data_IF_227115050027
#
_entry.id   IF_227115050027
#
_cell.length_a   1.000
_cell.length_b   1.000
_cell.length_c   1.000
_cell.angle_alpha   90.00
_cell.angle_beta   90.00
_cell.angle_gamma   90.00
#
_symmetry.space_group_name_H-M   'P 1'
#
loop_
_entity.id
_entity.type
_entity.pdbx_description
1 polymer ?
#
# COMPACT_ATOMS: atom_id res chain seq x y z
N UNK A 1 3.96 -27.82 11.84
CA UNK A 1 3.48 -26.73 10.87
C UNK A 1 3.20 -25.25 11.82
N UNK A 2 3.54 -25.10 12.62
CA UNK A 2 3.24 -23.16 13.13
C UNK A 2 5.26 -23.20 13.07
N UNK A 3 5.92 -23.95 13.43
CA UNK A 3 6.98 -23.48 13.27
C UNK A 3 7.51 -23.31 11.43
N UNK A 4 6.96 -24.13 10.78
CA UNK A 4 7.20 -24.00 9.14
C UNK A 4 6.84 -23.25 9.02
N UNK A 5 5.62 -22.66 9.00
CA UNK A 5 4.68 -21.11 8.97
C UNK A 5 5.05 -20.17 9.73
N UNK A 6 6.17 -20.27 10.27
CA UNK A 6 6.88 -19.15 11.21
C UNK A 6 7.89 -18.86 9.94
N UNK A 7 8.79 -19.98 9.63
CA UNK A 7 9.79 -20.19 8.61
C UNK A 7 9.43 -19.15 7.25
N UNK A 8 8.52 -19.56 6.72
CA UNK A 8 7.78 -19.02 5.91
C UNK A 8 7.64 -17.75 6.05
N UNK A 9 6.81 -17.23 6.73
CA UNK A 9 6.51 -15.87 7.07
C UNK A 9 8.01 -15.42 7.29
N UNK A 10 8.93 -15.87 7.41
CA UNK A 10 10.35 -14.45 7.83
C UNK A 10 10.65 -14.74 6.67
N UNK A 11 10.81 -15.62 5.67
CA UNK A 11 11.37 -15.57 4.06
C UNK A 11 10.79 -15.06 3.48
N UNK A 12 9.26 -14.63 3.62
CA UNK A 12 8.48 -14.53 2.94
C UNK A 12 8.48 -12.59 3.47
N UNK A 13 8.45 -11.91 4.13
CA UNK A 13 8.83 -10.80 4.84
C UNK A 13 9.84 -10.45 4.08
N UNK A 14 11.05 -10.67 3.60
CA UNK A 14 12.05 -10.38 3.02
C UNK A 14 12.00 -9.19 2.15
N UNK A 15 12.04 -8.06 2.11
CA UNK A 15 11.62 -6.63 1.43
C UNK A 15 12.51 -6.60 0.82
N UNK A 16 12.15 -6.75 -0.53
CA UNK A 16 13.07 -6.55 -1.94
C UNK A 16 13.19 -4.72 -2.26
N UNK A 17 12.64 -4.33 -1.73
CA UNK A 17 12.86 -2.86 -1.46
C UNK A 17 14.07 -2.65 -1.04
N UNK A 18 14.77 -3.45 0.32
CA UNK A 18 16.19 -3.06 1.03
C UNK A 18 17.25 -3.47 -0.22
N UNK A 19 17.09 -4.55 -1.38
CA UNK A 19 17.87 -4.82 -1.53
C UNK A 19 18.79 -4.27 -3.13
N UNK A 20 20.25 -4.34 -3.29
CA UNK A 20 21.20 -3.50 -4.15
C UNK A 20 20.52 -4.00 -5.44
N UNK A 21 20.73 -2.66 -6.86
CA UNK A 21 19.87 -3.48 -7.75
C UNK A 21 20.54 -4.19 -8.64
N UNK A 22 22.02 -4.40 -7.99
CA UNK A 22 22.45 -5.83 -8.55
C UNK A 22 22.03 -7.12 -7.82
N UNK A 23 21.61 -7.09 -7.30
CA UNK A 23 21.10 -7.91 -6.23
C UNK A 23 19.83 -8.22 -6.61
N UNK A 24 18.88 -7.53 -6.84
CA UNK A 24 17.10 -7.49 -7.73
C UNK A 24 17.50 -8.07 -9.46
N UNK A 25 18.21 -7.72 -9.87
CA UNK A 25 19.05 -8.15 -11.39
C UNK A 25 19.36 -9.35 -11.48
N UNK A 26 20.05 -9.97 -10.30
CA UNK A 26 20.32 -11.31 -10.21
C UNK A 26 19.28 -12.33 -10.17
N UNK A 27 18.37 -11.76 -8.55
CA UNK A 27 17.14 -12.48 -8.51
C UNK A 27 15.95 -12.53 -9.86
N UNK A 28 15.69 -11.75 -10.47
CA UNK A 28 14.90 -11.04 -11.89
C UNK A 28 15.28 -12.47 -12.90
N UNK A 29 17.23 -12.76 -13.18
CA UNK A 29 17.23 -13.61 -13.82
C UNK A 29 17.26 -14.72 -13.52
N UNK A 30 17.60 -15.40 -12.49
CA UNK A 30 16.75 -16.33 -11.82
C UNK A 30 15.69 -16.97 -11.90
N UNK A 31 14.84 -16.19 -11.36
CA UNK A 31 13.35 -16.35 -12.00
C UNK A 31 13.12 -16.21 -13.22
N UNK A 32 13.53 -15.77 -14.17
CA UNK A 32 13.24 -15.69 -15.74
C UNK A 32 14.26 -17.31 -16.18
N UNK A 33 15.17 -17.81 -15.70
CA UNK A 33 15.74 -19.03 -16.57
C UNK A 33 14.89 -19.86 -15.73
N UNK A 34 14.09 -19.98 -14.09
CA UNK A 34 13.32 -20.96 -14.13
C UNK A 34 11.94 -21.02 -14.61
N UNK A 35 11.36 -19.97 -14.86
CA UNK A 35 10.13 -19.66 -15.90
C UNK A 35 10.65 -20.67 -17.16
N UNK A 36 11.71 -20.33 -17.22
CA UNK A 36 12.66 -21.16 -18.66
C UNK A 36 12.45 -22.77 -18.57
N UNK A 37 13.14 -23.50 -18.04
CA UNK A 37 12.37 -24.30 -17.13
C UNK A 37 11.31 -25.33 -17.54
N UNK A 38 10.24 -24.06 -16.36
CA UNK A 38 8.86 -24.43 -16.87
C UNK A 38 8.47 -24.78 -18.28
N UNK A 39 8.80 -23.99 -19.17
CA UNK A 39 8.22 -23.58 -20.09
C UNK A 39 9.04 -24.80 -21.11
N UNK A 40 9.34 -25.03 -20.71
CA UNK A 40 10.45 -26.75 -21.73
C UNK A 40 9.41 -27.93 -20.84
N UNK A 41 9.63 -27.85 -19.59
CA UNK A 41 8.93 -29.01 -18.69
C UNK A 41 7.19 -29.24 -19.26
N UNK A 42 6.78 -28.09 -19.60
CA UNK A 42 5.36 -28.13 -20.76
C UNK A 42 5.58 -28.44 -21.56
N UNK A 43 6.61 -27.94 -22.23
CA UNK A 43 6.74 -28.73 -23.68
C UNK A 43 6.74 -30.03 -23.90
N UNK A 44 7.37 -30.71 -23.01
CA UNK A 44 7.51 -32.00 -22.94
C UNK A 44 6.23 -33.06 -22.66
N UNK A 45 5.51 -31.98 -21.53
CA UNK A 45 4.13 -32.70 -21.10
C UNK A 45 3.08 -32.53 -22.48
N UNK A 46 3.55 -31.69 -23.14
CA UNK A 46 2.22 -31.54 -24.50
C UNK A 46 2.70 -32.74 -25.44
N UNK A 47 4.09 -33.08 -25.58
CA UNK A 47 4.38 -34.35 -26.83
C UNK A 47 3.62 -35.40 -26.00
N UNK A 48 4.22 -35.67 -24.29
CA UNK A 48 3.87 -36.88 -23.93
C UNK A 48 1.99 -37.03 -23.83
N UNK A 49 1.65 -35.96 -23.77
CA UNK A 49 -0.26 -35.81 -24.27
C UNK A 49 -0.24 -36.31 -24.94
N UNK A 50 0.06 -36.02 -26.30
CA UNK A 50 -0.10 -36.26 -28.00
C UNK A 50 0.05 -37.65 -27.82
N UNK A 51 1.15 -38.39 -27.47
CA UNK A 51 1.23 -39.47 -27.20
C UNK A 51 0.27 -40.55 -26.71
N UNK A 52 -0.54 -40.10 -25.60
CA UNK A 52 -1.23 -40.88 -24.67
C UNK A 52 -2.51 -40.80 -25.15
N UNK A 53 -3.00 -39.96 -26.07
CA UNK A 53 -4.16 -39.53 -26.71
C UNK A 53 -4.40 -40.14 -27.94
N UNK A 54 -3.13 -40.47 -28.62
CA UNK A 54 -3.50 -41.71 -29.43
C UNK A 54 -3.34 -43.08 -28.78
N UNK A 55 -2.58 -43.26 -28.02
CA UNK A 55 -2.60 -44.52 -26.97
C UNK A 55 -4.41 -44.83 -26.40
N UNK A 56 -5.30 -43.54 -26.26
CA UNK A 56 -6.29 -43.71 -25.58
C UNK A 56 -6.63 -44.33 -24.53
N UNK A 57 -5.31 -43.79 -23.90
CA UNK A 57 -5.07 -43.93 -21.99
C UNK A 57 -5.70 -42.93 -21.27
N UNK A 58 -7.13 -42.84 -21.00
CA UNK A 58 -7.82 -41.88 -20.15
C UNK A 58 -6.69 -41.47 -19.12
N UNK A 59 -6.27 -42.92 -18.47
CA UNK A 59 -5.74 -42.15 -16.91
C UNK A 59 -4.37 -41.43 -16.96
N UNK A 60 -3.34 -41.75 -18.08
CA UNK A 60 -2.18 -41.04 -18.06
C UNK A 60 -2.34 -39.88 -18.81
N UNK A 61 -3.59 -39.46 -19.18
CA UNK A 61 -4.13 -38.00 -20.06
C UNK A 61 -4.65 -37.29 -18.91
N UNK A 62 -5.02 -38.03 -17.62
CA UNK A 62 -5.62 -37.05 -16.53
C UNK A 62 -4.15 -36.69 -15.41
N UNK A 63 -3.40 -37.74 -15.83
CA UNK A 63 -2.21 -37.58 -15.23
C UNK A 63 -1.49 -36.35 -15.18
N UNK A 64 -1.28 -36.27 -16.73
CA UNK A 64 -0.45 -35.04 -17.41
C UNK A 64 -1.33 -33.74 -17.77
N UNK A 65 -2.74 -33.51 -17.19
CA UNK A 65 -3.67 -32.79 -17.12
C UNK A 65 -2.81 -32.18 -15.87
N UNK A 66 -3.41 -33.04 -14.59
CA UNK A 66 -3.16 -32.21 -13.55
C UNK A 66 -1.03 -31.81 -13.01
N UNK A 67 -0.84 -32.52 -13.86
CA UNK A 67 0.96 -31.66 -14.01
C UNK A 67 1.20 -30.40 -14.80
N UNK A 68 0.68 -30.08 -15.16
CA UNK A 68 0.56 -28.92 -15.93
C UNK A 68 -0.16 -27.79 -15.20
N UNK A 69 -1.31 -28.60 -14.75
CA UNK A 69 -1.87 -27.05 -14.02
C UNK A 69 -0.77 -26.88 -12.93
N UNK A 70 -0.50 -27.70 -12.17
CA UNK A 70 0.55 -27.47 -11.18
C UNK A 70 1.89 -26.61 -11.66
N UNK A 71 2.63 -26.80 -13.21
CA UNK A 71 3.04 -26.32 -13.90
C UNK A 71 2.41 -24.59 -14.03
N UNK A 72 1.30 -24.45 -14.77
CA UNK A 72 1.02 -23.05 -14.77
C UNK A 72 0.88 -22.43 -13.27
N UNK A 73 0.09 -23.29 -12.39
CA UNK A 73 -0.07 -22.46 -11.12
C UNK A 73 1.60 -21.90 -10.47
N UNK A 74 2.69 -22.59 -10.60
CA UNK A 74 3.97 -22.20 -10.60
C UNK A 74 4.43 -21.17 -11.23
N UNK A 75 4.43 -21.28 -12.67
CA UNK A 75 4.59 -20.28 -12.99
C UNK A 75 3.96 -18.89 -13.20
N UNK A 76 2.89 -19.07 -12.31
CA UNK A 76 1.81 -17.55 -12.06
C UNK A 76 2.46 -17.06 -10.91
N UNK A 77 3.31 -18.25 -9.65
CA UNK A 77 2.96 -17.79 -8.74
C UNK A 77 4.76 -16.69 -8.93
N UNK A 78 5.77 -17.54 -9.58
CA UNK A 78 7.06 -17.05 -9.99
C UNK A 78 6.53 -15.52 -11.01
N UNK A 79 5.72 -15.43 -12.16
CA UNK A 79 5.11 -14.00 -12.57
C UNK A 79 4.80 -12.94 -11.47
N UNK A 80 4.36 -13.19 -10.41
CA UNK A 80 3.91 -12.33 -9.95
C UNK A 80 5.18 -12.41 -8.91
N UNK A 81 6.11 -12.67 -8.88
CA UNK A 81 7.53 -12.78 -7.72
C UNK A 81 8.08 -11.70 -8.49
N UNK A 82 8.43 -12.52 -9.72
CA UNK A 82 9.16 -11.17 -10.99
C UNK A 82 8.61 -10.07 -11.31
N UNK A 83 7.45 -9.54 -10.89
CA UNK A 83 6.74 -8.07 -11.45
C UNK A 83 7.22 -7.32 -9.93
N UNK A 84 7.20 -8.12 -9.14
CA UNK A 84 7.69 -7.20 -7.89
C UNK A 84 9.06 -6.97 -7.78
N UNK A 85 9.96 -7.72 -7.95
CA UNK A 85 11.03 -7.55 -8.12
C UNK A 85 11.28 -6.66 -8.86
N UNK A 86 10.95 -6.70 -10.36
CA UNK A 86 11.26 -5.54 -11.22
C UNK A 86 10.92 -4.01 -10.82
N UNK A 87 9.60 -3.82 -10.12
CA UNK A 87 8.51 -2.89 -9.86
C UNK A 87 9.97 -2.06 -8.82
N UNK A 88 10.44 -3.27 -8.09
CA UNK A 88 11.06 -2.53 -6.69
C UNK A 88 12.75 -2.43 -7.44
N UNK A 89 12.96 -2.47 -8.50
CA UNK A 89 14.37 -2.64 -9.12
C UNK A 89 13.99 -1.34 -9.66
N UNK A 90 13.06 -0.97 -10.62
CA UNK A 90 13.18 0.31 -11.14
C UNK A 90 12.37 1.58 -10.83
N UNK A 91 11.99 1.30 -9.54
CA UNK A 91 11.85 2.40 -8.33
C UNK A 91 12.96 2.76 -7.65
N UNK A 92 14.39 1.95 -7.34
CA UNK A 92 15.05 2.03 -7.01
C UNK A 92 16.11 2.91 -7.99
N UNK A 93 16.18 2.60 -9.20
CA UNK A 93 16.94 3.37 -10.46
C UNK A 93 16.40 4.15 -10.24
N UNK A 94 15.41 4.85 -10.62
CA UNK A 94 14.58 5.89 -10.54
C UNK A 94 15.07 7.14 -8.87
N UNK A 95 15.16 6.33 -8.22
CA UNK A 95 15.91 7.49 -7.20
C UNK A 95 17.29 7.68 -6.82
N UNK A 96 18.01 6.35 -7.46
CA UNK A 96 19.45 6.73 -7.56
C UNK A 96 20.16 7.58 -9.05
N UNK A 97 19.15 7.73 -9.70
CA UNK A 97 19.29 8.54 -10.57
C UNK A 97 19.13 9.78 -10.48
N UNK A 98 17.50 10.08 -9.66
CA UNK A 98 17.19 11.09 -8.91
C UNK A 98 18.41 11.58 -8.14
N UNK A 99 18.69 11.19 -7.64
CA UNK A 99 20.16 11.57 -6.26
C UNK A 99 21.32 12.00 -7.31
N UNK A 100 21.84 11.26 -8.03
CA UNK A 100 22.85 11.41 -8.78
C UNK A 100 22.69 12.99 -9.34
N UNK A 101 21.36 12.90 -10.20
CA UNK A 101 20.75 14.37 -10.81
C UNK A 101 20.68 15.93 -9.77
N UNK A 102 20.35 15.24 -8.80
CA UNK A 102 20.19 16.74 -7.32
C UNK A 102 21.07 16.85 -6.58
N UNK A 103 22.22 16.09 -6.45
CA UNK A 103 23.27 15.78 -5.73
C UNK A 103 22.86 15.36 -4.27
N UNK A 104 22.51 14.11 -4.15
CA UNK A 104 21.79 13.20 -3.28
C UNK A 104 20.66 13.06 -3.12
N UNK A 105 21.00 11.92 -1.58
CA UNK A 105 19.46 11.41 -1.31
C UNK A 105 19.37 12.69 -0.58
N UNK A 106 19.59 13.48 0.17
CA UNK A 106 18.52 14.11 1.38
C UNK A 106 17.76 15.42 -0.17
N UNK A 107 18.53 15.73 -0.89
CA UNK A 107 17.55 16.43 -1.69
C UNK A 107 16.68 15.79 -2.17
N UNK A 108 16.50 14.57 -2.20
CA UNK A 108 15.22 14.02 -2.88
C UNK A 108 14.39 13.87 -2.36
N UNK A 109 15.09 13.25 -0.69
CA UNK A 109 13.97 13.05 0.26
C UNK A 109 12.97 14.51 0.54
N UNK A 110 13.47 16.19 0.81
CA UNK A 110 13.20 17.02 0.75
C UNK A 110 12.32 17.79 -0.82
N UNK A 111 12.64 17.40 -1.67
CA UNK A 111 11.42 17.42 -2.56
C UNK A 111 10.45 16.84 -2.09
N UNK A 112 10.77 15.42 -2.08
CA UNK A 112 9.66 15.01 -2.04
C UNK A 112 8.50 15.21 -0.62
N UNK A 113 9.15 15.62 0.51
CA UNK A 113 8.46 16.07 1.35
C UNK A 113 8.14 17.69 0.99
N UNK A 114 8.55 18.39 0.32
CA UNK A 114 8.09 19.64 0.08
C UNK A 114 6.48 19.47 -0.76
N UNK A 115 6.50 18.56 -1.59
CA UNK A 115 5.63 18.22 -3.02
C UNK A 115 4.90 17.21 -2.26
N UNK A 116 4.56 16.57 -0.92
CA UNK A 116 3.72 16.43 0.47
C UNK A 116 3.18 17.62 0.75
N UNK A 117 3.85 18.78 1.60
CA UNK A 117 3.37 19.45 1.72
C UNK A 117 2.51 20.40 0.91
N UNK A 118 3.00 20.41 -0.35
CA UNK A 118 1.85 21.41 -1.33
C UNK A 118 0.48 20.77 -1.44
N UNK A 119 1.07 19.19 -1.81
CA UNK A 119 -0.46 18.49 -1.84
C UNK A 119 -1.07 18.68 -0.83
N UNK A 120 -0.71 18.85 0.57
CA UNK A 120 -1.57 18.87 1.65
C UNK A 120 -1.97 20.52 2.20
N UNK A 121 -1.12 21.35 1.08
CA UNK A 121 -1.62 22.81 1.18
C UNK A 121 -3.18 22.76 0.03
N UNK A 122 -2.62 22.28 -1.10
CA UNK A 122 -3.93 22.05 -1.80
C UNK A 122 -5.12 21.99 -1.43
N UNK A 123 -4.79 20.93 -0.74
CA UNK A 123 -6.55 19.73 -0.30
C UNK A 123 -7.55 20.79 0.79
N UNK A 124 -6.36 21.43 2.18
CA UNK A 124 -6.67 22.15 2.55
C UNK A 124 -7.59 23.35 2.20
N UNK A 125 -6.69 24.46 1.23
CA UNK A 125 -7.58 24.99 0.18
C UNK A 125 -8.79 24.53 0.07
N UNK A 126 -8.86 23.59 -0.66
CA UNK A 126 -9.97 23.03 -1.32
C UNK A 126 -11.27 22.48 -0.36
N UNK A 127 -10.79 21.78 0.61
CA UNK A 127 -11.48 21.96 1.84
C UNK A 127 -11.98 22.85 2.48
N UNK A 128 -11.12 24.51 2.87
CA UNK A 128 -11.44 25.68 3.32
C UNK A 128 -12.77 26.20 2.06
N UNK A 129 -12.35 25.87 1.15
CA UNK A 129 -13.52 26.74 -0.24
C UNK A 129 -15.19 25.70 0.10
N UNK A 130 -14.97 24.46 -0.02
CA UNK A 130 -16.01 23.66 0.32
C UNK A 130 -16.14 24.11 1.59
N UNK A 131 -16.14 24.33 2.73
CA UNK A 131 -16.73 24.53 4.09
C UNK A 131 -17.14 25.73 4.20
N UNK A 132 -16.58 27.38 3.71
CA UNK A 132 -16.66 28.34 3.87
C UNK A 132 -17.78 28.60 3.21
N UNK A 133 -19.20 28.84 3.31
CA UNK A 133 -20.34 29.05 2.95
C UNK A 133 -20.21 30.10 2.14
N UNK A 134 -19.26 31.45 2.17
CA UNK A 134 -19.13 32.39 1.63
C UNK A 134 -17.96 33.15 1.00
N UNK A 135 -17.09 32.30 -0.17
CA UNK A 135 -15.76 32.72 0.06
C UNK A 135 -16.07 34.27 -1.09
N UNK A 136 -15.57 34.97 -1.21
CA UNK A 136 -15.40 35.94 -1.97
C UNK A 136 -15.20 35.97 -3.28
N UNK A 137 -15.19 36.58 -4.30
CA UNK A 137 -14.54 36.46 -5.72
C UNK A 137 -13.33 36.36 -5.76
N UNK A 138 -12.49 37.70 -5.04
CA UNK A 138 -11.38 38.00 -5.52
C UNK A 138 -10.53 36.12 -4.59
N UNK A 139 -10.85 36.16 -3.04
CA UNK A 139 -10.66 34.83 -2.47
C UNK A 139 -10.36 33.60 -3.62
N UNK A 140 -11.25 33.27 -4.42
CA UNK A 140 -11.50 32.42 -5.47
C UNK A 140 -10.34 32.29 -6.13
N UNK A 141 -10.28 33.54 -6.61
CA UNK A 141 -9.13 33.85 -7.64
C UNK A 141 -7.73 33.23 -7.40
N UNK A 142 -7.50 33.78 -5.85
CA UNK A 142 -5.99 33.33 -5.52
C UNK A 142 -6.15 32.14 -5.04
N UNK A 143 -7.22 31.65 -4.64
CA UNK A 143 -6.98 30.07 -4.90
C UNK A 143 -6.92 29.20 -6.09
N UNK A 144 -7.51 29.83 -7.17
CA UNK A 144 -7.23 29.83 -8.58
C UNK A 144 -5.69 29.68 -9.16
N UNK A 145 -5.47 30.83 -8.57
CA UNK A 145 -3.71 30.95 -9.06
C UNK A 145 -2.93 30.08 -8.14
N UNK A 146 -3.46 29.62 -6.97
CA UNK A 146 -2.15 28.92 -5.85
C UNK A 146 -2.40 27.98 -6.85
N UNK A 147 -3.51 27.15 -6.66
CA UNK A 147 -3.87 25.57 -7.20
C UNK A 147 -3.20 25.82 -8.75
N UNK A 148 -3.39 26.37 -9.59
CA UNK A 148 -2.97 26.02 -10.93
C UNK A 148 -1.52 26.33 -10.83
N UNK A 149 -0.78 27.11 -10.24
CA UNK A 149 0.73 26.83 -9.95
C UNK A 149 1.02 25.73 -8.95
N UNK A 150 0.57 24.95 -8.14
CA UNK A 150 0.69 24.16 -7.72
C UNK A 150 0.99 22.59 -8.49
N UNK A 151 -0.42 22.78 -9.19
CA UNK A 151 -0.82 21.54 -10.74
C UNK A 151 0.36 22.00 -11.54
N UNK A 152 1.09 22.88 -11.67
CA UNK A 152 2.05 23.20 -12.49
C UNK A 152 3.25 22.60 -12.22
N UNK A 153 3.69 22.96 -10.90
CA UNK A 153 4.99 22.47 -10.37
C UNK A 153 4.82 21.09 -10.39
N UNK A 154 3.63 20.20 -9.64
CA UNK A 154 3.48 18.95 -9.75
C UNK A 154 3.24 17.76 -11.58
N UNK A 155 3.38 18.96 -12.40
CA UNK A 155 3.23 18.30 -13.54
C UNK A 155 5.02 18.15 -13.98
N UNK A 156 5.43 19.54 -13.70
CA UNK A 156 6.54 19.70 -13.84
C UNK A 156 7.82 18.53 -12.92
N UNK A 157 7.30 18.35 -11.58
CA UNK A 157 7.91 17.09 -11.42
C UNK A 157 7.75 15.77 -11.82
N UNK A 158 6.19 15.49 -12.41
CA UNK A 158 6.01 14.44 -12.97
C UNK A 158 6.57 14.13 -14.55
N UNK A 159 6.73 14.74 -15.30
CA UNK A 159 7.64 14.98 -16.44
C UNK A 159 9.39 14.66 -15.93
N UNK A 160 9.60 15.47 -15.05
CA UNK A 160 10.86 15.44 -14.61
C UNK A 160 11.51 13.75 -14.18
N UNK A 161 10.54 13.12 -13.05
CA UNK A 161 11.16 11.65 -13.30
C UNK A 161 10.51 10.91 -14.46
N UNK A 162 9.41 11.03 -14.83
CA UNK A 162 9.32 10.37 -16.30
C UNK A 162 10.63 10.40 -16.92
N UNK A 163 11.17 11.78 -17.31
CA UNK A 163 12.15 11.90 -18.32
C UNK A 163 13.71 10.72 -17.51
N UNK A 164 13.83 10.68 -16.05
CA UNK A 164 14.93 10.15 -15.35
C UNK A 164 14.57 8.52 -15.63
N UNK A 165 13.31 7.95 -15.29
CA UNK A 165 12.94 6.69 -15.21
C UNK A 165 13.45 5.83 -16.75
N UNK A 166 14.04 5.06 -16.34
CA UNK A 166 14.60 3.53 -17.07
C UNK A 166 13.65 2.94 -18.27
N UNK A 167 12.79 2.83 -18.12
CA UNK A 167 11.62 2.64 -18.51
C UNK A 167 10.18 3.42 -18.29
N UNK A 168 9.97 3.83 -19.38
CA UNK A 168 8.67 5.04 -19.39
C UNK A 168 7.71 4.06 -19.32
N UNK A 169 7.31 2.61 -19.97
CA UNK A 169 5.78 2.19 -19.50
C UNK A 169 5.94 1.75 -18.75
N UNK A 170 6.79 1.59 -17.15
CA UNK A 170 6.63 1.14 -16.10
C UNK A 170 6.52 2.43 -15.52
N UNK A 171 6.58 3.41 -15.65
CA UNK A 171 6.75 4.79 -15.30
C UNK A 171 4.88 4.97 -15.05
N UNK A 172 4.65 5.29 -16.31
CA UNK A 172 3.19 5.46 -16.78
C UNK A 172 2.26 4.14 -16.00
N UNK A 173 2.76 3.40 -16.55
CA UNK A 173 1.71 2.00 -15.90
C UNK A 173 1.59 2.35 -14.11
N UNK A 174 2.59 2.87 -13.50
CA UNK A 174 2.81 2.87 -11.98
C UNK A 174 2.06 4.37 -11.20
N UNK A 175 2.43 5.44 -12.31
CA UNK A 175 2.27 6.40 -11.62
C UNK A 175 1.39 7.38 -12.60
N UNK A 176 0.60 6.90 -13.11
CA UNK A 176 -1.08 7.41 -14.37
C UNK A 176 -1.39 8.69 -13.60
N UNK A 177 -1.68 8.47 -12.71
CA UNK A 177 -2.74 8.40 -11.10
C UNK A 177 -2.21 10.51 -11.01
N UNK A 178 -0.66 10.41 -10.52
CA UNK A 178 -0.19 11.41 -10.43
C UNK A 178 0.17 12.60 -11.67
N UNK A 179 -0.17 12.26 -13.01
CA UNK A 179 -0.30 12.62 -14.39
C UNK A 179 -1.95 12.89 -14.20
N UNK A 180 -2.55 11.85 -13.69
CA UNK A 180 -4.64 13.18 -13.92
C UNK A 180 -4.68 14.14 -13.25
N UNK A 181 -4.17 13.74 -12.00
CA UNK A 181 -4.42 14.59 -10.61
C UNK A 181 -3.37 15.93 -11.10
N UNK A 182 -2.67 16.09 -11.65
CA UNK A 182 -1.50 17.16 -11.75
C UNK A 182 -1.90 18.25 -12.86
N UNK A 183 -2.95 17.74 -14.07
CA UNK A 183 -3.61 18.49 -14.68
C UNK A 183 -4.67 19.72 -14.32
N UNK A 184 -4.24 20.84 -13.94
CA UNK A 184 -4.96 22.30 -13.73
C UNK A 184 -6.19 22.10 -14.64
N UNK A 185 -7.43 22.15 -13.93
CA UNK A 185 -8.89 21.88 -14.31
C UNK A 185 -9.46 23.61 -14.15
N UNK A 186 -9.84 24.37 -15.24
CA UNK A 186 -9.69 25.38 -14.89
C UNK A 186 -11.62 25.76 -13.93
N UNK A 187 -11.50 26.99 -13.31
CA UNK A 187 -13.01 27.00 -13.24
C UNK A 187 -13.96 27.30 -14.36
N UNK A 188 -14.98 26.13 -14.31
CA UNK A 188 -16.16 26.33 -15.06
C UNK A 188 -16.81 27.78 -14.96
N UNK A 189 -16.38 28.83 -14.53
CA UNK A 189 -17.56 30.28 -14.54
C UNK A 189 -17.18 30.58 -16.13
N UNK A 190 -15.34 30.52 -16.71
CA UNK A 190 -14.90 30.25 -17.86
C UNK A 190 -15.70 29.77 -18.93
N UNK A 191 -15.97 28.83 -18.84
CA UNK A 191 -17.29 27.93 -19.60
C UNK A 191 -18.22 28.24 -19.89
N UNK A 192 -18.80 29.71 -19.54
CA UNK A 192 -20.84 29.93 -20.03
C UNK A 192 -20.85 29.40 -21.22
N UNK A 193 -20.87 28.16 -21.24
CA UNK A 193 -22.03 27.31 -22.61
C UNK A 193 -23.13 26.42 -22.19
N UNK A 194 -24.07 26.48 -22.54
CA UNK A 194 -25.44 26.71 -21.74
C UNK A 194 -25.40 24.46 -21.73
N UNK A 195 -24.86 24.30 -22.18
CA UNK A 195 -25.05 22.28 -22.13
C UNK A 195 -24.10 21.98 -21.31
N UNK A 196 -23.30 22.96 -20.15
CA UNK A 196 -22.12 22.54 -19.38
C UNK A 196 -23.01 22.23 -18.04
N UNK A 197 -24.04 22.10 -17.73
CA UNK A 197 -24.32 21.57 -16.23
C UNK A 197 -24.06 19.52 -16.12
N UNK A 198 -23.78 18.88 -16.76
CA UNK A 198 -23.69 17.77 -17.24
C UNK A 198 -22.20 17.58 -16.67
N UNK A 199 -21.17 18.60 -17.73
CA UNK A 199 -19.51 18.81 -17.43
C UNK A 199 -19.50 19.13 -15.98
N UNK A 200 -20.05 20.22 -15.33
CA UNK A 200 -20.08 20.79 -14.01
C UNK A 200 -19.89 19.06 -13.10
N UNK A 201 -20.69 18.56 -13.39
CA UNK A 201 -20.67 17.15 -12.26
C UNK A 201 -19.22 16.36 -12.65
N UNK A 202 -19.31 16.72 -13.55
CA UNK A 202 -17.80 16.11 -14.01
C UNK A 202 -16.64 16.70 -13.41
N UNK A 203 -16.21 18.01 -13.54
CA UNK A 203 -15.46 18.87 -13.20
C UNK A 203 -15.65 18.72 -11.59
N UNK A 204 -16.25 18.31 -10.88
CA UNK A 204 -16.76 18.39 -9.35
C UNK A 204 -15.71 17.12 -8.86
N UNK A 205 -16.23 16.29 -9.78
CA UNK A 205 -15.79 14.73 -9.22
C UNK A 205 -14.57 14.65 -9.70
N UNK A 206 -13.68 15.62 -10.65
CA UNK A 206 -12.26 15.42 -11.18
C UNK A 206 -11.73 16.09 -9.62
N UNK A 207 -11.94 17.53 -9.24
CA UNK A 207 -11.36 18.37 -8.51
C UNK A 207 -11.44 17.07 -7.01
N UNK A 208 -12.27 15.80 -6.53
CA UNK A 208 -12.34 15.00 -5.32
C UNK A 208 -10.90 13.66 -5.47
N UNK A 209 -10.65 13.66 -7.14
CA UNK A 209 -9.60 12.63 -7.43
C UNK A 209 -8.23 13.39 -6.92
N UNK A 210 -8.24 14.56 -6.26
CA UNK A 210 -6.91 15.39 -5.93
C UNK A 210 -6.62 14.64 -4.88
N UNK A 211 -7.53 14.08 -4.00
CA UNK A 211 -7.79 13.12 -2.52
C UNK A 211 -7.20 11.65 -3.21
N UNK A 212 -7.43 11.05 -4.09
CA UNK A 212 -6.81 10.26 -3.91
C UNK A 212 -5.29 10.21 -4.20
N UNK A 213 -4.74 11.73 -5.09
CA UNK A 213 -3.33 11.42 -4.84
C UNK A 213 -2.87 11.18 -3.72
N UNK A 214 -3.06 11.93 -2.30
CA UNK A 214 -2.57 11.81 -0.87
C UNK A 214 -2.88 10.73 -0.22
N UNK A 215 -4.36 9.53 -0.82
CA UNK A 215 -4.46 8.31 -0.73
C UNK A 215 -2.93 7.30 -1.23
N UNK A 216 -2.41 7.69 -2.19
CA UNK A 216 -2.16 6.85 -3.45
C UNK A 216 -0.70 6.87 -2.85
N UNK A 217 0.08 8.35 -2.39
CA UNK A 217 0.88 8.25 -2.29
C UNK A 217 1.82 8.70 -0.82
N UNK A 218 0.33 8.35 0.19
CA UNK A 218 0.27 7.61 1.29
C UNK A 218 0.13 6.27 1.45
N UNK A 219 -0.04 5.61 0.09
CA UNK A 219 -0.33 4.41 0.29
C UNK A 219 1.35 3.55 -0.27
N UNK A 220 2.09 4.46 -1.18
CA UNK A 220 3.50 4.41 -1.59
C UNK A 220 4.20 4.98 -0.68
N UNK A 221 3.77 5.81 -0.13
CA UNK A 221 4.79 5.95 1.14
C UNK A 221 4.75 4.98 2.39
N UNK A 222 3.41 4.36 2.66
CA UNK A 222 3.07 3.37 3.47
C UNK A 222 4.03 2.27 2.71
N UNK A 223 4.23 1.63 1.53
CA UNK A 223 4.91 0.62 0.87
C UNK A 223 6.41 1.20 0.84
N UNK A 224 6.58 2.20 1.13
CA UNK A 224 8.21 2.46 1.59
C UNK A 224 8.51 2.51 3.07
N UNK A 225 7.10 2.82 3.80
CA UNK A 225 7.30 2.42 5.32
C UNK A 225 7.19 0.60 5.24
N UNK A 226 6.89 -0.11 4.33
CA UNK A 226 7.28 -1.48 3.99
C UNK A 226 8.73 -2.42 4.10
N UNK A 227 9.30 -0.95 4.31
CA UNK A 227 11.22 -1.64 4.41
C UNK A 227 11.23 -1.38 5.73
N UNK A 228 10.14 -1.46 6.69
CA UNK A 228 9.98 -1.53 7.96
C UNK A 228 9.65 -2.62 8.80
N UNK A 229 8.36 -2.75 7.80
CA UNK A 229 7.24 -3.29 8.35
C UNK A 229 6.25 -4.35 8.08
N UNK A 230 5.77 -5.26 8.96
CA UNK A 230 4.69 -6.53 8.69
C UNK A 230 2.94 -5.71 8.00
N UNK A 231 3.16 -5.04 7.21
CA UNK A 231 2.25 -4.51 6.33
C UNK A 231 1.14 -5.56 6.23
N UNK A 232 0.80 -7.42 6.20
CA UNK A 232 0.12 -8.35 6.47
C UNK A 232 -0.85 -8.28 7.43
N UNK A 233 -0.20 -8.30 8.81
CA UNK A 233 -1.30 -8.23 9.59
C UNK A 233 -2.36 -7.09 9.58
N UNK A 234 -1.30 -5.72 9.28
CA UNK A 234 -2.41 -4.59 9.15
C UNK A 234 -3.19 -4.42 8.26
N UNK A 235 -3.48 -4.96 6.99
CA UNK A 235 -4.11 -5.62 5.58
C UNK A 235 -5.62 -6.70 6.21
N UNK A 236 -4.62 -7.90 6.99
CA UNK A 236 -5.73 -7.95 7.33
C UNK A 236 -6.58 -8.10 8.52
N UNK A 237 -6.20 -6.94 9.66
CA UNK A 237 -7.19 -6.64 10.18
C UNK A 237 -8.49 -5.08 9.91
N UNK A 238 -7.84 -4.84 8.54
CA UNK A 238 -8.63 -3.66 7.85
C UNK A 238 -9.57 -4.91 6.71
N UNK A 239 -9.34 -5.76 6.37
CA UNK A 239 -10.16 -6.79 6.26
C UNK A 239 -11.09 -7.46 6.63
N UNK A 240 -10.58 -7.78 8.12
CA UNK A 240 -11.95 -8.44 9.35
C UNK A 240 -12.53 -6.76 9.40
N UNK A 241 -12.10 -6.14 9.52
CA UNK A 241 -12.83 -4.93 10.13
C UNK A 241 -14.00 -4.40 9.11
N UNK A 242 -13.22 -4.91 7.50
CA UNK A 242 -14.38 -4.32 6.92
C UNK A 242 -15.71 -5.48 6.32
N UNK A 243 -14.98 -6.80 6.77
CA UNK A 243 -16.27 -7.93 7.23
C UNK A 243 -16.80 -7.69 8.04
N UNK A 244 -16.92 -7.69 9.22
CA UNK A 244 -17.67 -7.24 10.68
C UNK A 244 -18.23 -5.95 10.29
N UNK A 245 -17.78 -4.67 9.84
CA UNK A 245 -19.07 -4.08 9.34
C UNK A 245 -19.81 -3.91 8.05
N UNK A 246 -19.88 -5.39 7.42
CA UNK A 246 -20.13 -5.42 5.93
C UNK A 246 -21.21 -6.66 6.95
N UNK A 247 -20.99 -7.49 7.65
CA UNK A 247 -21.52 -8.60 8.38
C UNK A 247 -23.01 -7.71 9.58
N UNK A 248 -22.47 -6.78 10.82
CA UNK A 248 -23.08 -5.73 11.74
C UNK A 248 -24.67 -5.41 10.41
N UNK A 249 -23.77 -4.71 9.19
CA UNK A 249 -24.97 -3.51 8.42
C UNK A 249 -26.14 -4.99 8.06
N UNK A 250 -25.74 -5.84 7.68
CA UNK A 250 -26.64 -7.02 7.19
C UNK A 250 -27.11 -8.09 8.21
N UNK A 251 -26.64 -7.80 9.04
CA UNK A 251 -27.25 -8.76 10.68
C UNK A 251 -28.63 -7.55 11.21
N UNK A 252 -27.80 -6.62 11.26
CA UNK A 252 -29.12 -4.93 11.64
C UNK A 252 -30.38 -4.96 10.68
N UNK A 253 -29.59 -5.07 9.27
CA UNK A 253 -30.79 -4.89 8.06
C UNK A 253 -31.81 -6.22 8.55
N UNK A 254 -31.34 -7.28 8.90
CA UNK A 254 -32.48 -8.54 8.75
C UNK A 254 -33.51 -8.89 9.74
N UNK A 255 -32.99 -8.11 10.89
CA UNK A 255 -33.35 -8.12 12.39
C UNK A 255 -34.50 -6.72 12.38
N UNK A 256 -34.09 -5.47 11.78
CA UNK A 256 -34.61 -4.20 12.44
C UNK A 256 -34.88 -3.01 11.23
N UNK A 257 -34.44 -4.15 9.93
CA UNK A 257 -34.97 -3.45 8.18
C UNK A 257 -36.18 -2.82 8.44
N UNK A 258 -37.32 -4.00 8.63
CA UNK A 258 -38.83 -3.35 9.03
C UNK A 258 -39.31 -3.03 9.79
N UNK A 259 -38.72 -2.56 10.58
CA UNK A 259 -39.17 -2.30 12.36
C UNK A 259 -38.79 -0.86 12.97
N UNK A 260 -37.51 -0.50 12.40
CA UNK A 260 -36.59 0.98 12.82
C UNK A 260 -36.87 1.94 11.16
N UNK A 261 -37.51 2.90 11.23
CA UNK A 261 -37.06 4.05 10.35
C UNK A 261 -35.74 4.28 10.06
N UNK A 262 -34.49 4.08 11.07
CA UNK A 262 -33.73 4.69 11.15
C UNK A 262 -32.62 3.49 10.10
N UNK A 263 -32.85 2.25 10.32
CA UNK A 263 -31.99 1.35 9.71
C UNK A 263 -32.87 0.77 8.55
N UNK A 264 -33.61 1.02 7.90
CA UNK A 264 -34.91 1.04 6.93
C UNK A 264 -34.17 0.94 5.67
N UNK A 265 -32.87 1.23 4.81
CA UNK A 265 -32.01 0.95 4.24
C UNK A 265 -30.79 0.12 4.19
N UNK A 266 -30.27 -0.46 3.22
CA UNK A 266 -28.88 -0.82 2.89
C UNK A 266 -27.73 0.13 3.31
N UNK A 267 -28.34 1.62 2.87
CA UNK A 267 -27.03 2.47 3.22
C UNK A 267 -27.10 2.78 4.65
N UNK A 268 -28.25 3.41 5.92
CA UNK A 268 -28.10 3.50 6.94
C UNK A 268 -27.47 2.31 7.71
N UNK A 269 -27.87 1.05 6.93
CA UNK A 269 -26.99 -0.54 8.26
C UNK A 269 -25.58 -0.32 8.06
N UNK A 270 -25.05 0.10 6.69
CA UNK A 270 -23.60 0.56 6.21
C UNK A 270 -22.97 1.41 7.43
N UNK A 271 -24.04 2.43 7.26
CA UNK A 271 -23.60 3.63 8.21
C UNK A 271 -23.48 3.42 9.45
N UNK A 272 -24.36 3.12 9.96
CA UNK A 272 -24.57 2.67 11.55
C UNK A 272 -23.56 1.78 12.06
N UNK A 273 -23.05 0.05 11.05
CA UNK A 273 -21.97 -0.05 11.42
C UNK A 273 -20.78 0.04 11.00
N UNK A 274 -20.51 0.90 10.27
CA UNK A 274 -19.40 1.58 10.41
C UNK A 274 -18.97 2.46 11.37
N UNK A 275 -19.87 3.15 12.03
CA UNK A 275 -19.91 4.52 13.15
C UNK A 275 -19.67 3.12 14.49
N UNK A 276 -20.37 2.07 14.82
CA UNK A 276 -20.28 1.02 15.69
C UNK A 276 -19.20 0.26 15.94
N UNK A 277 -18.55 0.34 14.76
CA UNK A 277 -17.40 -0.47 14.23
C UNK A 277 -16.44 0.57 15.35
N UNK A 278 -15.74 1.54 14.36
CA UNK A 278 -14.55 2.48 14.63
C UNK A 278 -15.34 3.42 15.78
N UNK A 279 -15.69 3.81 16.17
CA UNK A 279 -16.15 4.61 17.34
C UNK A 279 -17.24 3.72 18.97
N UNK A 280 -17.62 2.73 18.67
CA UNK A 280 -18.38 2.11 19.75
C UNK A 280 -20.28 2.64 19.34
N UNK A 281 -20.28 3.56 18.11
CA UNK A 281 -21.48 4.24 17.89
C UNK A 281 -21.95 5.19 18.53
N UNK A 282 -22.36 6.60 18.10
CA UNK A 282 -23.03 8.16 18.65
C UNK A 282 -24.77 7.51 19.60
N UNK A 283 -24.64 7.90 20.78
CA UNK A 283 -26.01 7.86 21.52
C UNK A 283 -26.75 8.36 21.02
N UNK A 284 -26.50 9.33 20.19
CA UNK A 284 -27.72 10.07 19.71
C UNK A 284 -28.33 9.38 18.49
N UNK A 285 -27.25 8.48 17.43
CA UNK A 285 -27.85 8.03 16.17
C UNK A 285 -28.26 6.83 16.28
N UNK A 286 -29.69 6.98 16.38
CA UNK A 286 -30.60 5.68 16.16
C UNK A 286 -30.04 4.38 16.42
N UNK A 287 -30.03 4.25 17.64
CA UNK A 287 -29.87 2.97 18.55
C UNK A 287 -31.03 1.30 17.59
N UNK A 288 -30.62 0.18 17.70
CA UNK A 288 -31.91 -0.35 17.25
C UNK A 288 -33.07 -0.57 18.56
N UNK A 289 -34.24 -0.58 18.07
CA UNK A 289 -35.27 -0.71 19.90
C UNK A 289 -35.70 -1.84 20.35
N UNK A 290 -35.35 -3.20 19.22
CA UNK A 290 -35.57 -4.16 19.76
C UNK A 290 -34.37 -4.70 20.27
N UNK A 291 -34.67 -5.81 21.87
CA UNK A 291 -33.79 -6.64 22.38
C UNK A 291 -32.70 -7.12 21.90
N UNK A 292 -33.10 -7.99 20.75
CA UNK A 292 -32.06 -8.57 20.16
C UNK A 292 -31.16 -7.84 19.02
N UNK A 293 -31.90 -6.41 18.24
CA UNK A 293 -31.02 -5.28 17.87
C UNK A 293 -29.76 -4.80 18.92
N UNK A 294 -30.40 -4.45 20.24
CA UNK A 294 -29.58 -4.49 21.11
C UNK A 294 -28.18 -5.16 21.36
N UNK A 295 -28.66 -6.73 22.07
CA UNK A 295 -27.32 -7.55 21.99
C UNK A 295 -26.58 -7.49 20.73
N UNK A 296 -26.82 -7.50 19.50
CA UNK A 296 -25.95 -7.49 18.37
C UNK A 296 -25.68 -6.23 18.18
N UNK A 297 -26.02 -4.92 18.81
CA UNK A 297 -24.88 -3.55 18.98
C UNK A 297 -23.93 -3.93 19.93
N UNK A 298 -23.91 -4.72 21.16
CA UNK A 298 -23.24 -4.86 22.09
C UNK A 298 -21.89 -5.80 21.95
N UNK A 299 -22.24 -6.93 20.71
CA UNK A 299 -21.48 -8.00 20.19
C UNK A 299 -20.75 -6.77 19.36
N UNK A 300 -20.95 -6.15 18.36
CA UNK A 300 -20.73 -5.76 17.35
C UNK A 300 -19.56 -4.30 17.69
N UNK A 301 -20.27 -3.19 19.11
CA UNK A 301 -18.73 -2.66 19.74
C UNK A 301 -17.83 -3.61 20.11
N UNK A 302 -17.86 -4.69 20.54
CA UNK A 302 -16.62 -5.10 21.31
C UNK A 302 -15.89 -6.10 20.37
N UNK A 303 -16.32 -6.32 19.48
CA UNK A 303 -15.25 -6.67 18.08
C UNK A 303 -14.94 -5.28 17.50
N UNK A 304 -15.60 -4.33 17.52
CA UNK A 304 -14.74 -3.00 16.76
C UNK A 304 -13.92 -2.58 17.60
N UNK A 305 -14.10 -2.84 18.80
CA UNK A 305 -12.73 -2.33 19.71
C UNK A 305 -11.91 -3.03 19.90
N UNK A 306 -12.09 -4.54 19.33
CA UNK A 306 -10.83 -5.68 19.25
C UNK A 306 -10.16 -4.99 17.87
N UNK A 307 -11.07 -5.09 16.82
CA UNK A 307 -10.31 -4.25 15.58
C UNK A 307 -9.77 -3.03 15.49
N UNK A 308 -10.44 -1.93 15.92
CA UNK A 308 -9.54 -0.66 16.40
C UNK A 308 -8.35 -0.84 17.27
N UNK A 309 -8.28 -1.79 18.10
CA UNK A 309 -7.58 -2.38 19.71
C UNK A 309 -6.14 -2.86 18.91
N UNK A 310 -6.31 -4.20 17.74
CA UNK A 310 -5.59 -4.56 17.06
C UNK A 310 -4.94 -3.47 15.84
N UNK A 311 -5.61 -2.76 15.41
CA UNK A 311 -5.17 -2.02 14.54
C UNK A 311 -4.03 -0.58 15.17
N UNK A 312 -4.73 -0.64 16.15
CA UNK A 312 -3.43 0.66 17.26
C UNK A 312 -2.20 -0.38 17.73
N UNK A 313 -2.74 -1.13 17.98
CA UNK A 313 -1.42 -1.90 18.44
C UNK A 313 -0.31 -2.47 17.39
N UNK A 314 -1.21 -2.66 16.60
CA UNK A 314 -0.16 -3.07 15.26
C UNK A 314 0.16 -1.49 15.13
N UNK A 315 -0.07 -0.67 14.81
CA UNK A 315 0.64 0.70 14.41
C UNK A 315 1.59 1.41 15.62
N UNK A 316 1.38 1.07 16.65
CA UNK A 316 2.20 1.60 17.65
C UNK A 316 3.84 0.16 17.82
N UNK A 317 3.20 -1.30 17.70
CA UNK A 317 4.56 -2.01 17.53
C UNK A 317 4.81 -1.56 16.37
N UNK A 318 4.84 -0.38 15.33
CA UNK A 318 4.92 -0.09 13.93
C UNK A 318 6.05 1.08 14.55
N UNK A 319 5.66 1.43 15.49
CA UNK A 319 6.59 3.11 15.96
C UNK A 319 7.74 2.43 16.96
N UNK A 320 7.51 1.46 18.19
CA UNK A 320 8.31 1.07 18.68
C UNK A 320 9.25 0.01 18.36
N UNK A 321 8.66 -0.78 17.29
CA UNK A 321 9.89 -1.88 16.47
C UNK A 321 11.61 -0.89 16.69
N UNK A 322 11.29 -0.27 15.38
CA UNK A 322 12.58 0.78 15.17
C UNK A 322 13.97 1.11 16.15
N UNK A 323 12.71 1.69 17.32
CA UNK A 323 13.84 2.06 18.19
C UNK A 323 14.24 0.41 18.83
N UNK A 324 13.92 -0.03 19.11
CA UNK A 324 14.38 -1.97 19.52
C UNK A 324 15.35 -2.40 19.11
N UNK A 325 15.50 -2.52 17.81
CA UNK A 325 15.95 -2.95 16.88
C UNK A 325 17.54 -2.19 17.05
N UNK A 326 17.33 -0.63 16.86
CA UNK A 326 18.50 0.07 17.13
C UNK A 326 19.17 -0.17 18.51
N UNK A 327 18.44 -0.35 19.13
CA UNK A 327 18.81 0.07 20.85
C UNK A 327 19.67 -1.63 21.14
N UNK A 328 19.53 -2.87 20.11
CA UNK A 328 19.68 -3.81 20.36
C UNK A 328 20.90 -3.96 19.57
N UNK A 329 21.41 -3.20 18.53
CA UNK A 329 22.58 -2.91 17.76
C UNK A 329 23.45 -2.42 18.28
N UNK A 330 23.31 -1.12 19.11
CA UNK A 330 23.88 -0.49 19.68
C UNK A 330 24.46 -1.24 21.14
N UNK A 331 23.94 -2.14 21.48
CA UNK A 331 24.09 -3.28 22.32
C UNK A 331 25.15 -4.09 22.13
N UNK A 332 24.91 -4.44 21.02
CA UNK A 332 26.26 -5.33 20.34
C UNK A 332 27.44 -4.57 20.10
N UNK A 333 27.24 -3.68 19.61
CA UNK A 333 27.85 -2.77 19.29
C UNK A 333 29.08 -2.46 20.41
N UNK A 334 28.16 -2.32 21.68
CA UNK A 334 28.82 -1.71 22.60
C UNK A 334 29.78 -2.95 23.29
N UNK A 335 29.32 -4.27 23.37
CA UNK A 335 29.83 -5.79 23.85
C UNK A 335 31.74 -5.68 22.74
N UNK A 336 30.77 -5.83 21.83
CA UNK A 336 31.81 -6.37 20.54
C UNK A 336 32.99 -5.36 21.27
N UNK A 337 32.87 -3.37 21.75
CA UNK A 337 34.16 -2.58 21.86
C UNK A 337 34.44 -3.42 23.27
N UNK A 338 33.79 -3.46 24.45
CA UNK A 338 34.25 -4.24 25.45
C UNK A 338 35.40 -5.30 25.00
N UNK A 339 34.48 -6.35 24.88
CA UNK A 339 36.22 -7.21 24.23
C UNK A 339 36.97 -7.29 23.42
N UNK A 340 36.86 -6.02 22.78
CA UNK A 340 38.56 -5.58 21.93
C UNK A 340 39.25 -4.98 22.87
N UNK A 341 38.33 -4.16 24.04
CA UNK A 341 39.41 -3.55 24.78
C UNK A 341 39.80 -4.66 26.13
N UNK A 342 38.90 -5.62 25.87
CA UNK A 342 39.69 -6.54 27.30
C UNK A 342 40.94 -7.39 26.81
N UNK A 343 40.67 -7.59 25.64
CA UNK A 343 41.93 -7.96 24.26
C UNK A 343 42.97 -6.92 24.63
N UNK A 344 42.73 -5.98 24.42
CA UNK A 344 44.00 -4.92 24.24
C UNK A 344 44.38 -5.18 25.59
N UNK A 345 43.69 -4.98 26.60
CA UNK A 345 44.51 -4.91 28.26
C UNK A 345 45.15 -6.43 28.70
N UNK A 346 44.46 -7.02 27.78
CA UNK A 346 45.07 -8.72 28.06
C UNK A 346 47.00 -8.78 27.84
N UNK A 347 46.52 -8.59 26.23
CA UNK A 347 47.87 -8.29 25.35
C UNK A 347 48.60 -6.95 26.04
N UNK A 348 47.98 -5.75 26.50
CA UNK A 348 49.02 -4.88 27.25
C UNK A 348 49.80 -5.46 28.54
N UNK A 349 49.11 -6.30 28.67
CA UNK A 349 49.84 -6.62 30.35
C UNK A 349 51.01 -7.95 30.17
N UNK A 350 51.30 -8.32 29.06
CA UNK A 350 52.06 -9.40 28.73
C UNK A 350 53.68 -8.70 27.78
N UNK A 351 53.76 -7.47 28.63
CA UNK A 351 55.37 -7.28 28.35
C UNK A 351 56.07 -7.97 29.40
N UNK A 352 57.50 -8.37 29.32
CA UNK A 352 58.58 -8.45 30.48
C UNK A 352 58.18 -9.80 31.34
N UNK A 353 57.82 -11.17 31.14
CA UNK A 353 58.45 -11.92 31.80
C UNK A 353 59.53 -13.28 31.06
N UNK A 354 60.15 -12.59 30.51
CA UNK A 354 61.92 -13.23 29.71
C UNK A 354 62.76 -12.51 30.30
N UNK A 355 63.48 -12.55 30.94
CA UNK A 355 64.88 -12.00 31.18
C UNK A 355 65.34 -12.91 31.92
#
# INVERSE_FOLDING_TARGET
MAEIQDIQSRIENTHFHSFHVSLLSNMENDIRAEQTELLQQARKLETRYNDYLQQADASELEAVRKEIQQLVKKHEVLDQERLKIFDARQERLLRDRLAARLGGPRVVRFIDGAVLALIGLVLGLLFYEFSAASVSSAMRFWFFIIDTAACSLFLLDFFFRLYLAENRRWFWRNHWIDFVTSIPIPDAQILRFGRVARILRVIRVLRFLRVLRIVFFFWRGLDKLQNIFDVRLMKKSLKWGLGVMLAGALAIYYVEGDAAESVGSVSESIWWSFTTVVTGGFGDLHNPTTTTGRVLTVILIITGMIVVGVFTATLTSLYVGDDSDEITLRQKKMEARLDQLIEQLNQSNHPERDN
#
